data_IF_301814618396
#
_entry.id   IF_301814618396
#
_cell.length_a   1.000
_cell.length_b   1.000
_cell.length_c   1.000
_cell.angle_alpha   90.00
_cell.angle_beta   90.00
_cell.angle_gamma   90.00
#
_symmetry.space_group_name_H-M   'P 1'
#
loop_
_entity.id
_entity.type
_entity.pdbx_description
1 polymer ?
#
# COMPACT_ATOMS: atom_id res chain seq x y z
N UNK A 1 8.56 9.27 -1.00
CA UNK A 1 7.60 8.27 -0.92
C UNK A 1 9.58 7.48 -0.30
N UNK A 2 9.30 6.85 0.43
CA UNK A 2 10.61 6.75 1.57
C UNK A 2 10.98 5.14 0.51
N UNK A 3 12.11 4.72 -0.21
CA UNK A 3 12.91 3.97 -0.66
C UNK A 3 13.94 3.56 -0.11
N UNK A 4 14.26 3.11 1.54
CA UNK A 4 14.85 2.96 2.07
C UNK A 4 14.69 1.51 2.54
N UNK A 5 15.32 0.46 2.92
CA UNK A 5 16.24 0.14 2.62
C UNK A 5 16.84 -0.10 0.56
N UNK A 6 17.54 0.51 0.07
CA UNK A 6 18.22 -0.18 -1.07
C UNK A 6 18.55 1.11 -2.61
N UNK A 7 17.30 2.46 -2.11
CA UNK A 7 16.83 3.12 -2.71
C UNK A 7 16.87 5.08 -2.24
N UNK A 8 17.84 4.88 -1.48
CA UNK A 8 18.19 6.25 -0.51
C UNK A 8 18.44 7.00 -1.40
N UNK A 9 19.12 7.09 -2.66
CA UNK A 9 19.04 8.02 -3.38
C UNK A 9 17.66 8.77 -4.12
N UNK A 10 16.76 8.41 -3.81
CA UNK A 10 15.13 8.62 -4.06
C UNK A 10 14.63 9.69 -3.02
N UNK A 11 15.02 8.88 -1.62
CA UNK A 11 14.51 9.15 -0.57
C UNK A 11 15.07 8.36 0.91
N UNK A 12 15.78 8.50 1.70
CA UNK A 12 16.01 7.81 2.99
C UNK A 12 15.07 8.02 4.25
N UNK A 13 15.52 7.40 5.23
CA UNK A 13 14.70 7.37 6.13
C UNK A 13 14.72 8.55 7.16
N UNK A 14 15.84 9.24 7.15
CA UNK A 14 15.70 10.34 7.70
C UNK A 14 15.50 11.71 6.94
N UNK A 15 15.79 11.51 5.98
CA UNK A 15 15.11 12.82 5.01
C UNK A 15 13.46 12.88 5.06
N UNK A 16 13.06 11.85 4.77
CA UNK A 16 11.36 11.34 4.71
C UNK A 16 10.66 11.74 6.12
N UNK A 17 11.73 11.44 6.92
CA UNK A 17 10.74 11.60 8.46
C UNK A 17 11.16 13.28 8.22
N UNK A 18 12.22 13.77 8.55
CA UNK A 18 12.15 15.61 8.46
C UNK A 18 11.46 16.02 7.46
N UNK A 19 11.28 15.99 6.33
CA UNK A 19 9.83 16.72 5.33
C UNK A 19 8.58 15.94 6.35
N UNK A 20 8.40 15.05 7.16
CA UNK A 20 7.46 14.54 7.64
C UNK A 20 7.51 15.53 8.78
N UNK A 21 8.21 15.81 9.46
CA UNK A 21 7.71 16.53 10.58
C UNK A 21 7.86 18.28 10.16
N UNK A 22 8.77 18.49 9.05
CA UNK A 22 8.29 19.77 8.49
C UNK A 22 6.93 20.34 8.19
N UNK A 23 6.60 19.34 7.48
CA UNK A 23 4.68 19.26 7.31
C UNK A 23 3.82 19.23 8.11
N UNK A 24 4.11 18.60 9.44
CA UNK A 24 3.43 18.84 10.81
C UNK A 24 2.89 17.47 11.04
N UNK A 25 3.25 16.00 10.28
CA UNK A 25 3.19 14.81 10.74
C UNK A 25 4.51 13.92 11.31
N UNK A 26 3.43 13.92 12.76
CA UNK A 26 4.10 13.28 13.49
C UNK A 26 4.54 11.77 13.33
N UNK A 27 3.77 10.85 12.93
CA UNK A 27 3.87 9.48 12.49
C UNK A 27 3.73 9.24 11.03
N UNK A 28 4.52 8.50 10.41
CA UNK A 28 4.17 7.21 9.07
C UNK A 28 4.36 6.24 8.84
N UNK A 29 3.55 5.71 8.20
CA UNK A 29 4.05 4.45 7.79
C UNK A 29 4.68 3.84 6.30
N UNK A 30 5.42 3.34 6.57
CA UNK A 30 6.88 3.23 5.45
C UNK A 30 5.56 1.98 4.71
N UNK A 31 5.65 2.12 3.19
CA UNK A 31 5.28 0.92 2.44
C UNK A 31 6.48 0.19 2.24
N UNK A 32 6.27 -1.20 2.25
CA UNK A 32 7.48 -2.24 2.10
C UNK A 32 8.12 -2.20 0.46
N UNK A 33 7.67 -1.55 -0.75
CA UNK A 33 8.42 -1.73 -1.89
C UNK A 33 9.57 -0.86 -1.73
N UNK A 34 10.55 -1.47 -1.28
CA UNK A 34 12.26 -1.34 -0.80
C UNK A 34 12.72 -2.41 -1.65
N UNK A 35 14.64 -1.74 -1.27
CA UNK A 35 15.46 -3.19 -1.63
C UNK A 35 15.82 -3.29 -0.85
N UNK A 36 15.87 -4.74 -0.36
CA UNK A 36 14.93 -5.68 -0.10
C UNK A 36 14.05 -5.33 0.08
N UNK A 37 12.93 -6.07 -0.35
CA UNK A 37 11.29 -5.45 0.06
C UNK A 37 11.34 -6.21 1.34
N UNK A 38 10.30 -5.07 2.08
CA UNK A 38 9.76 -5.92 3.29
C UNK A 38 8.86 -6.94 3.51
N UNK A 39 9.56 -7.78 3.40
CA UNK A 39 9.08 -9.32 2.96
C UNK A 39 9.71 -10.39 4.12
N UNK A 40 10.77 -10.26 4.80
CA UNK A 40 11.31 -10.74 6.22
C UNK A 40 11.46 -10.04 7.65
N UNK A 41 11.36 -11.09 8.40
CA UNK A 41 11.46 -10.40 9.60
C UNK A 41 12.97 -9.37 10.48
N UNK A 42 13.74 -9.84 9.52
CA UNK A 42 15.01 -9.02 9.27
C UNK A 42 15.13 -7.82 8.57
N UNK A 43 14.33 -7.86 7.45
CA UNK A 43 14.42 -6.34 6.86
C UNK A 43 12.97 -5.34 7.73
N UNK A 44 12.15 -5.86 8.50
CA UNK A 44 11.23 -5.29 9.44
C UNK A 44 11.94 -4.67 10.48
N UNK A 45 12.64 -5.83 11.33
CA UNK A 45 13.70 -5.20 12.38
C UNK A 45 14.88 -4.16 11.81
N UNK A 46 15.28 -4.31 11.02
CA UNK A 46 15.90 -3.97 10.85
C UNK A 46 15.70 -2.13 10.38
N UNK A 47 14.66 -1.68 9.57
CA UNK A 47 14.10 -0.45 9.19
C UNK A 47 13.34 0.24 10.76
N UNK A 48 12.39 -0.65 11.89
CA UNK A 48 12.02 0.02 12.88
C UNK A 48 13.19 0.33 14.24
N UNK A 49 14.42 -0.69 14.06
CA UNK A 49 15.54 0.31 15.12
C UNK A 49 16.61 1.22 14.35
N UNK A 50 16.33 1.69 12.70
CA UNK A 50 17.40 2.54 12.60
C UNK A 50 16.55 4.04 12.66
N UNK A 51 15.18 3.75 12.55
CA UNK A 51 14.00 4.58 12.65
C UNK A 51 13.84 5.29 14.34
N UNK A 52 14.58 4.76 15.49
CA UNK A 52 14.30 5.09 16.90
C UNK A 52 14.78 6.36 16.92
N UNK A 53 15.73 6.80 16.02
CA UNK A 53 16.50 8.39 15.80
C UNK A 53 15.86 8.82 14.84
N UNK A 54 15.02 8.65 14.03
CA UNK A 54 14.13 9.30 13.45
C UNK A 54 13.27 10.66 13.94
N UNK A 55 13.13 11.56 12.85
CA UNK A 55 12.32 12.63 13.41
C UNK A 55 10.50 12.47 13.60
N UNK A 56 10.33 11.61 13.24
CA UNK A 56 8.89 11.19 13.27
C UNK A 56 8.64 10.26 13.98
N UNK A 57 7.90 9.24 14.03
CA UNK A 57 7.40 7.54 14.50
C UNK A 57 7.14 7.26 13.18
N UNK A 58 7.72 6.15 13.10
CA UNK A 58 7.91 5.00 11.84
C UNK A 58 7.59 3.82 12.02
N UNK A 59 6.31 3.51 11.49
CA UNK A 59 5.28 2.32 11.38
C UNK A 59 5.74 1.85 10.57
N UNK A 60 5.39 0.05 10.15
CA UNK A 60 5.94 -0.52 8.74
C UNK A 60 4.96 -1.08 8.13
N UNK A 61 4.40 -1.27 6.94
CA UNK A 61 3.90 -2.55 6.52
C UNK A 61 4.93 -3.47 5.99
N UNK A 62 4.22 -4.61 5.90
CA UNK A 62 5.23 -5.62 5.86
C UNK A 62 4.68 -6.07 4.38
N UNK A 63 5.17 -7.17 3.12
CA UNK A 63 4.74 -7.47 2.24
C UNK A 63 3.77 -8.48 2.29
N UNK A 64 2.45 -8.25 1.64
CA UNK A 64 1.50 -9.84 1.52
C UNK A 64 2.14 -10.77 0.32
N UNK A 65 2.97 -10.48 -0.21
CA UNK A 65 3.59 -11.29 -1.06
C UNK A 65 5.13 -11.47 -0.90
N UNK A 66 6.15 -12.73 -1.56
CA UNK A 66 7.26 -12.62 -1.26
C UNK A 66 7.47 -11.99 -2.68
N UNK A 67 8.71 -10.63 -2.40
CA UNK A 67 9.05 -9.81 -3.71
C UNK A 67 7.99 -8.85 -4.18
N UNK A 68 6.70 -8.80 -3.34
CA UNK A 68 5.59 -8.08 -4.28
C UNK A 68 5.11 -8.45 -5.66
N UNK A 69 5.45 -10.26 -5.69
CA UNK A 69 5.20 -10.90 -6.71
C UNK A 69 3.75 -10.94 -6.89
N UNK A 70 2.69 -11.37 -6.05
CA UNK A 70 1.57 -11.37 -6.22
C UNK A 70 1.38 -13.07 -6.04
N UNK A 71 2.36 -13.58 -5.49
CA UNK A 71 1.95 -15.55 -6.08
C UNK A 71 2.32 -15.88 -4.61
N UNK A 72 3.53 -16.11 -4.18
CA UNK A 72 3.65 -17.02 -2.98
C UNK A 72 3.34 -15.83 -1.76
N UNK A 73 2.87 -16.17 -0.31
CA UNK A 73 2.22 -15.48 0.53
C UNK A 73 3.78 -15.25 1.42
N UNK A 74 4.46 -14.15 1.95
CA UNK A 74 4.81 -14.20 3.14
C UNK A 74 4.29 -14.62 4.53
N UNK A 75 5.28 -14.83 5.54
CA UNK A 75 4.72 -15.37 7.24
C UNK A 75 4.32 -13.83 8.13
N UNK A 76 3.07 -13.78 7.50
CA UNK A 76 2.57 -12.98 8.24
C UNK A 76 2.83 -12.37 9.68
N UNK A 77 2.84 -13.73 10.45
CA UNK A 77 2.74 -13.96 11.64
C UNK A 77 4.20 -13.40 12.25
N UNK A 78 5.57 -13.79 11.73
CA UNK A 78 6.90 -13.50 11.82
C UNK A 78 7.08 -12.24 11.83
N UNK A 79 6.36 -11.68 10.45
CA UNK A 79 6.11 -10.38 10.36
C UNK A 79 5.39 -9.11 11.15
N UNK A 80 4.52 -9.77 11.75
CA UNK A 80 3.65 -8.91 12.97
C UNK A 80 4.83 -8.63 14.45
N UNK A 81 5.48 -10.08 14.44
CA UNK A 81 6.29 -10.33 15.73
C UNK A 81 7.61 -9.08 15.48
N UNK A 82 7.93 -9.51 14.42
CA UNK A 82 9.21 -8.45 13.87
C UNK A 82 8.59 -6.68 14.19
N UNK A 83 7.45 -6.34 13.80
CA UNK A 83 6.98 -5.05 14.40
C UNK A 83 5.83 -4.38 13.47
N UNK A 84 5.89 -5.21 12.51
CA UNK A 84 4.69 -4.83 11.12
C UNK A 84 3.45 -4.39 11.63
N UNK A 85 2.38 -3.48 11.00
CA UNK A 85 1.45 -3.24 11.72
C UNK A 85 0.84 -3.07 10.50
N UNK A 86 0.59 -3.60 9.16
CA UNK A 86 -0.25 -3.66 8.12
C UNK A 86 0.79 -4.81 7.47
N UNK A 87 0.32 -4.67 6.21
CA UNK A 87 -0.09 -5.38 4.99
C UNK A 87 -0.31 -4.92 3.84
N UNK A 88 0.93 -4.81 3.44
CA UNK A 88 0.85 -4.23 1.65
C UNK A 88 2.13 -4.60 0.55
N UNK A 89 1.21 -4.82 -0.84
CA UNK A 89 2.38 -4.85 -1.89
C UNK A 89 2.65 -3.30 -2.53
N UNK A 90 2.31 -2.34 -1.78
CA UNK A 90 2.08 -1.45 -2.39
C UNK A 90 3.65 -0.61 -3.57
N UNK A 91 2.57 -0.19 -4.50
CA UNK A 91 4.15 0.14 -5.94
C UNK A 91 3.14 -0.70 -6.90
N UNK A 92 2.43 -2.08 -5.93
CA UNK A 92 1.75 -2.97 -6.72
C UNK A 92 0.44 -3.43 -6.76
N UNK A 93 -0.87 -3.44 -7.14
CA UNK A 93 -1.79 -4.50 -6.74
C UNK A 93 -1.73 -6.16 -6.35
N UNK A 94 -2.50 -6.50 -5.39
CA UNK A 94 -2.12 -8.06 -4.87
C UNK A 94 -3.01 -8.27 -6.18
N UNK A 95 -2.23 -8.96 -6.92
CA UNK A 95 -3.25 -9.41 -8.41
C UNK A 95 -3.88 -10.52 -8.31
N UNK A 96 -3.14 -11.60 -7.26
CA UNK A 96 -3.85 -12.90 -7.23
C UNK A 96 -5.51 -12.40 -6.36
N UNK A 97 -6.06 -12.27 -6.13
CA UNK A 97 -7.59 -12.40 -5.55
C UNK A 97 -7.23 -12.99 -4.13
N UNK A 98 -7.09 -14.30 -4.86
CA UNK A 98 -7.08 -15.47 -3.55
C UNK A 98 -6.14 -14.69 -2.84
N UNK A 99 -4.79 -14.30 -2.70
CA UNK A 99 -3.82 -13.86 -1.69
C UNK A 99 -4.03 -12.86 -0.79
N UNK A 100 -4.90 -11.89 -1.58
CA UNK A 100 -5.78 -10.88 -1.07
C UNK A 100 -7.16 -11.53 -0.15
N UNK A 101 -8.01 -12.29 -0.49
CA UNK A 101 -8.80 -12.72 0.58
C UNK A 101 -8.21 -13.22 1.69
N UNK A 102 -7.09 -14.03 1.61
CA UNK A 102 -6.60 -15.11 2.81
C UNK A 102 -5.52 -13.93 3.35
N UNK A 103 -4.96 -12.55 2.92
CA UNK A 103 -4.56 -11.62 4.19
C UNK A 103 -5.76 -10.64 4.29
N UNK A 104 -6.73 -10.62 3.87
CA UNK A 104 -7.91 -10.07 4.31
C UNK A 104 -8.92 -10.70 5.84
N UNK A 105 -8.47 -12.03 5.41
CA UNK A 105 -9.07 -13.02 6.52
C UNK A 105 -8.55 -13.00 7.82
N UNK A 106 -6.86 -13.42 7.29
CA UNK A 106 -6.19 -13.62 8.37
C UNK A 106 -5.74 -12.35 9.53
N UNK A 107 -5.29 -11.06 8.33
CA UNK A 107 -4.84 -9.99 9.05
C UNK A 107 -5.61 -9.23 10.36
N UNK A 108 -6.24 -9.12 10.23
CA UNK A 108 -7.18 -8.65 11.83
C UNK A 108 -6.88 -9.74 12.74
N UNK A 109 -6.95 -10.85 12.76
CA UNK A 109 -6.67 -12.01 13.73
C UNK A 109 -4.96 -12.09 14.09
N UNK A 110 -4.16 -11.37 13.30
CA UNK A 110 -3.04 -10.96 13.75
C UNK A 110 -3.11 -9.35 14.31
N UNK A 111 -3.82 -8.04 14.39
CA UNK A 111 -3.96 -7.17 14.55
C UNK A 111 -3.31 -6.67 13.82
N UNK A 112 -3.22 -6.87 12.34
CA UNK A 112 -2.39 -5.96 11.19
C UNK A 112 -3.93 -5.51 10.17
N UNK A 113 -3.57 -4.55 9.64
CA UNK A 113 -4.90 -3.92 8.60
C UNK A 113 -4.00 -4.51 7.24
N UNK A 114 -5.22 -4.68 6.28
CA UNK A 114 -4.10 -4.86 4.86
C UNK A 114 -4.51 -2.93 4.25
N UNK A 115 -3.55 -2.49 3.60
CA UNK A 115 -3.07 -1.28 3.02
C UNK A 115 -3.17 -1.51 1.37
N UNK A 116 -4.43 -1.44 0.48
CA UNK A 116 -4.45 -1.55 -0.81
C UNK A 116 -3.74 -0.78 -1.50
N UNK A 117 -3.00 -0.81 -2.45
CA UNK A 117 -2.62 0.15 -3.88
C UNK A 117 -3.87 -0.59 -5.14
N UNK A 118 -4.71 0.35 -5.35
CA UNK A 118 -5.63 0.35 -5.38
C UNK A 118 -5.51 0.72 -7.64
N UNK A 119 -4.96 -0.90 -7.71
CA UNK A 119 -4.67 -0.51 -9.59
C UNK A 119 -4.80 -1.40 -10.45
N UNK A 120 -5.25 -1.36 -11.66
CA UNK A 120 -5.21 -2.35 -12.63
C UNK A 120 -4.18 -2.59 -13.15
N UNK A 121 -3.59 -2.96 -13.71
CA UNK A 121 -1.99 -3.10 -14.52
C UNK A 121 -2.63 -3.03 -15.66
N UNK A 122 -3.47 -3.73 -16.40
CA UNK A 122 -3.76 -3.90 -17.58
C UNK A 122 -3.95 -2.40 -17.85
N UNK A 123 -4.75 -1.97 -17.99
CA UNK A 123 -5.52 -0.14 -18.06
C UNK A 123 -5.01 0.40 -17.17
N UNK A 124 -3.08 0.24 -16.63
CA UNK A 124 -2.49 1.36 -16.02
C UNK A 124 -1.60 1.33 -17.35
N UNK A 125 -1.38 0.30 -17.93
CA UNK A 125 -0.26 -0.30 -18.39
C UNK A 125 0.37 0.99 -19.39
N UNK A 126 1.55 1.09 -19.86
CA UNK A 126 2.82 2.76 -20.43
C UNK A 126 1.85 4.05 -19.79
N UNK A 127 0.99 4.09 -18.91
CA UNK A 127 0.52 5.56 -18.79
C UNK A 127 1.36 6.17 -17.43
N UNK A 128 1.78 7.18 -17.71
CA UNK A 128 3.05 8.11 -16.88
C UNK A 128 2.45 8.98 -16.06
N UNK A 129 0.94 9.47 -16.57
CA UNK A 129 0.27 10.47 -15.69
C UNK A 129 -1.14 10.20 -16.03
N UNK A 130 -2.11 10.95 -14.61
CA UNK A 130 -3.66 10.66 -14.98
C UNK A 130 -3.85 11.32 -16.39
N UNK A 131 -4.88 10.43 -17.40
CA UNK A 131 -5.65 10.59 -18.22
C UNK A 131 -6.85 11.88 -18.43
N UNK A 132 -5.99 12.80 -19.36
CA UNK A 132 -6.65 13.93 -19.07
C UNK A 132 -6.24 15.15 -20.27
N UNK A 133 -6.54 16.40 -20.07
CA UNK A 133 -6.17 17.77 -20.91
C UNK A 133 -4.76 17.80 -20.57
N UNK A 134 -4.12 17.97 -19.56
CA UNK A 134 -2.38 17.59 -19.63
C UNK A 134 -1.53 16.77 -20.40
N UNK A 135 -2.31 15.18 -20.15
CA UNK A 135 -1.33 14.00 -21.05
C UNK A 135 -1.57 14.46 -22.27
N UNK A 136 -2.78 14.75 -22.90
CA UNK A 136 -2.89 15.35 -24.06
C UNK A 136 -2.30 16.29 -24.82
N UNK A 137 -2.02 17.33 -23.64
CA UNK A 137 -1.26 18.73 -24.22
C UNK A 137 0.03 18.30 -24.21
N UNK A 138 0.58 17.31 -23.48
CA UNK A 138 1.91 17.06 -23.30
C UNK A 138 2.30 15.96 -24.15
N UNK A 139 1.34 14.86 -24.76
CA UNK A 139 1.44 14.40 -25.69
C UNK A 139 2.16 12.96 -25.27
N UNK A 140 1.70 12.64 -23.69
CA UNK A 140 1.81 11.47 -23.49
C UNK A 140 1.00 10.45 -22.78
N UNK A 141 1.16 9.18 -23.02
CA UNK A 141 0.28 8.20 -22.29
C UNK A 141 -0.25 8.47 -20.69
N UNK A 142 -1.86 8.36 -21.34
CA UNK A 142 -2.51 8.58 -19.57
C UNK A 142 -3.01 7.50 -19.00
N UNK A 143 -3.16 7.31 -17.78
CA UNK A 143 -3.41 5.97 -16.83
C UNK A 143 -5.32 6.60 -16.77
N UNK A 144 -6.11 6.04 -17.35
CA UNK A 144 -7.16 6.29 -16.87
C UNK A 144 -8.10 6.07 -15.76
N UNK A 145 -8.92 6.66 -15.25
CA UNK A 145 -9.64 6.57 -13.84
C UNK A 145 -10.36 5.30 -13.79
N UNK A 146 -10.19 4.71 -14.76
CA UNK A 146 -10.91 3.37 -14.55
C UNK A 146 -9.66 2.33 -14.04
N UNK A 147 -8.63 2.12 -14.24
CA UNK A 147 -7.67 1.53 -13.89
C UNK A 147 -7.58 1.65 -12.14
N UNK A 148 -8.01 2.86 -11.32
CA UNK A 148 -8.09 3.22 -10.22
C UNK A 148 -9.59 2.18 -8.78
N UNK A 149 -10.38 2.80 -10.20
CA UNK A 149 -11.78 2.23 -9.81
C UNK A 149 -11.95 0.79 -9.76
N UNK A 150 -11.63 -0.06 -10.68
CA UNK A 150 -11.73 -0.85 -11.00
C UNK A 150 -10.28 -1.55 -9.90
N UNK A 151 -9.73 -1.30 -9.38
CA UNK A 151 -8.70 -1.56 -8.59
C UNK A 151 -9.78 -1.82 -7.60
N UNK A 152 -10.15 -0.42 -7.14
CA UNK A 152 -10.97 0.13 -5.76
C UNK A 152 -12.35 -0.86 -5.27
N UNK A 153 -13.02 -0.95 -6.36
CA UNK A 153 -14.03 -2.23 -6.39
C UNK A 153 -14.00 -3.32 -6.00
N UNK A 154 -12.68 -3.88 -6.55
CA UNK A 154 -12.70 -5.34 -6.12
C UNK A 154 -11.67 -5.21 -4.66
N UNK A 155 -10.97 -4.67 -4.15
CA UNK A 155 -10.86 -4.64 -3.23
C UNK A 155 -11.91 -4.62 -1.79
N UNK A 156 -12.88 -3.83 -2.16
CA UNK A 156 -13.82 -3.14 -1.23
C UNK A 156 -14.95 -4.56 -1.53
N UNK A 157 -14.79 -5.48 -2.85
CA UNK A 157 -16.00 -6.15 -2.86
C UNK A 157 -15.32 -7.62 -2.12
N UNK A 158 -13.51 -7.38 -1.95
CA UNK A 158 -13.07 -9.13 -1.40
C UNK A 158 -13.50 -8.29 0.31
N UNK A 159 -13.22 -7.22 0.86
CA UNK A 159 -13.01 -6.90 1.81
C UNK A 159 -14.54 -7.24 2.30
N UNK A 160 -15.70 -6.85 2.00
CA UNK A 160 -17.11 -6.70 2.40
C UNK A 160 -17.64 -8.62 2.48
N UNK A 161 -16.98 -9.29 1.22
CA UNK A 161 -17.20 -10.70 1.77
C UNK A 161 -17.09 -11.42 2.76
N UNK A 162 -15.77 -10.58 3.41
CA UNK A 162 -15.03 -11.65 4.80
C UNK A 162 -15.99 -10.54 5.64
N UNK A 163 -16.23 -9.77 5.56
CA UNK A 163 -16.72 -8.41 6.73
C UNK A 163 -15.60 -7.80 7.43
N UNK A 164 -14.24 -7.87 6.46
CA UNK A 164 -12.98 -7.56 6.86
C UNK A 164 -12.44 -5.81 6.56
N UNK A 165 -11.86 -5.33 7.39
CA UNK A 165 -11.20 -3.82 7.57
C UNK A 165 -10.17 -4.07 6.35
N UNK A 166 -10.46 -2.95 5.43
CA UNK A 166 -9.57 -1.90 4.14
C UNK A 166 -8.76 -1.42 4.84
N UNK A 167 -7.77 -0.79 4.16
CA UNK A 167 -7.12 0.39 3.92
C UNK A 167 -6.97 0.47 2.72
N UNK A 168 -7.84 1.30 1.68
CA UNK A 168 -7.52 2.09 0.56
C UNK A 168 -6.68 3.50 0.56
N UNK A 169 -5.60 3.08 -0.07
CA UNK A 169 -4.18 3.94 -0.35
C UNK A 169 -4.73 5.02 -1.04
N UNK A 170 -3.98 6.21 -1.03
CA UNK A 170 -3.85 7.38 -1.83
C UNK A 170 -5.18 7.14 -2.89
N UNK A 171 -5.62 7.51 -2.46
CA UNK A 171 -7.44 7.50 -3.64
C UNK A 171 -7.22 8.98 -4.52
N UNK A 172 -6.91 9.11 -5.61
CA UNK A 172 -7.16 9.86 -6.68
C UNK A 172 -8.18 10.40 -7.54
N UNK A 173 -9.41 9.39 -7.81
CA UNK A 173 -10.40 9.21 -8.53
C UNK A 173 -11.45 9.83 -7.69
N UNK A 174 -12.54 10.63 -8.40
CA UNK A 174 -13.75 10.19 -8.04
C UNK A 174 -14.56 9.32 -7.86
N UNK A 175 -14.49 8.30 -8.99
CA UNK A 175 -15.14 6.80 -8.86
C UNK A 175 -15.11 6.02 -7.82
N UNK A 176 -13.61 6.11 -7.01
CA UNK A 176 -13.11 5.82 -6.07
C UNK A 176 -13.48 6.12 -4.62
N UNK A 177 -13.87 7.73 -4.93
CA UNK A 177 -14.36 8.21 -3.57
C UNK A 177 -15.99 7.63 -3.29
N UNK A 178 -16.62 7.82 -4.48
CA UNK A 178 -17.82 7.19 -4.65
C UNK A 178 -18.14 5.50 -4.31
N UNK A 179 -17.35 4.99 -4.43
CA UNK A 179 -16.97 3.21 -4.32
C UNK A 179 -17.19 3.08 -2.59
N UNK A 180 -16.03 4.02 -2.06
CA UNK A 180 -15.54 3.93 -1.00
C UNK A 180 -16.91 4.09 0.07
N UNK A 181 -17.50 5.94 -0.64
CA UNK A 181 -18.47 6.57 0.28
C UNK A 181 -19.61 4.93 0.68
N UNK A 182 -20.09 4.67 -0.48
CA UNK A 182 -21.36 3.48 -0.75
C UNK A 182 -20.47 2.40 0.16
N UNK A 183 -19.92 1.92 -0.05
CA UNK A 183 -19.31 0.79 0.97
C UNK A 183 -18.98 1.37 2.41
N UNK A 184 -18.60 2.39 2.39
CA UNK A 184 -19.10 2.86 4.55
C UNK A 184 -20.47 3.10 4.32
N UNK A 185 -21.25 3.91 3.25
CA UNK A 185 -23.02 3.85 4.34
C UNK A 185 -23.55 2.23 4.21
N UNK A 186 -23.49 1.12 3.40
CA UNK A 186 -23.34 -0.05 3.46
C UNK A 186 -22.89 -0.68 4.67
N UNK A 187 -21.80 -0.33 5.75
CA UNK A 187 -21.15 -0.54 6.82
C UNK A 187 -19.94 -1.68 6.43
N UNK A 188 -19.80 -1.48 5.59
CA UNK A 188 -18.18 -2.08 4.75
C UNK A 188 -17.14 -1.08 5.81
N UNK A 189 -16.07 -2.06 5.89
CA UNK A 189 -14.97 -1.16 7.05
C UNK A 189 -13.71 -1.12 6.06
N UNK A 190 -14.02 -0.18 5.37
CA UNK A 190 -13.08 1.09 4.47
C UNK A 190 -12.60 2.25 5.01
#
# INVERSE_FOLDING_TARGET
MRRDPGLTYKEDLYSGCRAAAAGGVTSLLAMPNTKPAMDSPETVRDLLERAQTADAAVYTAACVTKDLQGEERTDWKALKEAGAIALSDDGRPVVNTRRLLEALEQAPGLGLVVTAHCEDLYLAAGGLMHEGEVSRKLGVPGIPAAAEDCGTAREIAAAASLGAPIHICHVSTKGSVELIRDAKARGVRV
#
